data_IF_235859710065
#
_entry.id   IF_235859710065
#
_cell.length_a   1.000
_cell.length_b   1.000
_cell.length_c   1.000
_cell.angle_alpha   90.00
_cell.angle_beta   90.00
_cell.angle_gamma   90.00
#
_symmetry.space_group_name_H-M   'P 1'
#
loop_
_entity.id
_entity.type
_entity.pdbx_description
1 polymer ?
#
# COMPACT_ATOMS: atom_id res chain seq x y z
N UNK A 1 5.61 -15.46 56.57
CA UNK A 1 6.05 -15.41 55.61
C UNK A 1 4.74 -14.86 54.76
N UNK A 2 5.00 -13.71 54.65
CA UNK A 2 3.41 -12.72 53.39
C UNK A 2 3.71 -12.82 52.18
N UNK A 3 3.62 -13.59 51.53
CA UNK A 3 3.53 -13.27 50.37
C UNK A 3 2.82 -12.38 49.31
N UNK A 4 3.45 -11.10 49.17
CA UNK A 4 2.20 -10.21 48.69
C UNK A 4 2.26 -10.63 47.00
N UNK A 5 1.29 -10.88 47.13
CA UNK A 5 0.27 -10.89 45.46
C UNK A 5 0.58 -9.28 44.95
N UNK A 6 1.78 -9.25 43.89
CA UNK A 6 1.44 -8.03 43.31
C UNK A 6 0.48 -7.99 42.29
N UNK A 7 -0.66 -7.36 42.34
CA UNK A 7 -2.26 -7.16 41.59
C UNK A 7 -1.43 -6.41 40.14
N UNK A 8 -0.51 -7.24 38.93
CA UNK A 8 -0.45 -6.73 37.88
C UNK A 8 -1.56 -5.60 37.50
N UNK A 9 -1.51 -4.54 37.24
CA UNK A 9 -2.38 -3.27 37.42
C UNK A 9 -2.83 -3.58 35.79
N UNK A 10 -3.71 -4.38 35.21
CA UNK A 10 -3.97 -4.31 33.64
C UNK A 10 -4.29 -2.90 33.30
N UNK A 11 -3.87 -2.38 32.96
CA UNK A 11 -3.74 -1.14 31.76
C UNK A 11 -4.78 -1.66 30.81
N UNK A 12 -6.25 -0.50 30.37
CA UNK A 12 -6.52 -0.97 29.15
C UNK A 12 -6.02 -0.92 28.04
N UNK A 13 -5.69 -2.39 26.99
CA UNK A 13 -5.22 -2.22 25.84
C UNK A 13 -6.29 -0.95 25.24
N UNK A 14 -5.52 -0.50 24.36
CA UNK A 14 -5.80 0.43 22.96
C UNK A 14 -5.49 -0.62 22.06
N UNK A 15 -6.49 -0.90 21.25
CA UNK A 15 -6.52 -1.49 20.16
C UNK A 15 -6.46 -0.28 19.06
N UNK A 16 -4.91 -0.76 18.40
CA UNK A 16 -4.64 0.13 17.18
C UNK A 16 -5.51 0.40 16.20
N UNK A 17 -6.25 0.97 15.46
CA UNK A 17 -6.75 0.63 14.23
C UNK A 17 -6.57 0.70 13.03
N UNK A 18 -5.14 -0.07 12.73
CA UNK A 18 -4.47 -0.31 11.82
C UNK A 18 -4.56 -1.49 10.89
N UNK A 19 -5.11 -1.97 9.64
CA UNK A 19 -5.14 -3.35 8.92
C UNK A 19 -4.09 -4.07 9.46
N UNK A 20 -4.67 -4.96 9.92
CA UNK A 20 -3.55 -6.36 10.35
C UNK A 20 -3.48 -7.18 9.52
N UNK A 21 -3.62 -7.78 8.64
CA UNK A 21 -3.58 -8.20 6.91
C UNK A 21 -4.19 -9.98 7.47
N UNK A 22 -5.11 -10.13 8.36
CA UNK A 22 -5.30 -11.05 8.87
C UNK A 22 -7.03 -11.35 8.89
N UNK A 23 -7.66 -12.39 8.43
CA UNK A 23 -8.96 -12.23 8.43
C UNK A 23 -9.44 -13.03 9.76
N UNK A 24 -9.97 -12.07 10.78
CA UNK A 24 -10.70 -12.64 12.01
C UNK A 24 -12.55 -12.80 11.70
N UNK A 25 -12.90 -12.96 10.27
CA UNK A 25 -14.24 -13.32 9.89
C UNK A 25 -14.23 -14.83 10.47
N UNK A 26 -15.92 -15.30 10.93
CA UNK A 26 -15.81 -16.65 10.74
C UNK A 26 -16.08 -16.52 9.38
N UNK A 27 -15.59 -17.95 9.00
CA UNK A 27 -15.52 -18.34 7.30
C UNK A 27 -14.93 -17.47 5.89
N UNK A 28 -13.96 -16.38 6.42
CA UNK A 28 -12.67 -16.60 5.98
C UNK A 28 -13.09 -15.40 4.42
N UNK A 29 -13.91 -14.34 4.82
CA UNK A 29 -14.52 -13.93 3.92
C UNK A 29 -13.77 -12.25 2.80
N UNK A 30 -12.72 -11.93 3.97
CA UNK A 30 -12.10 -11.18 3.26
C UNK A 30 -10.35 -11.69 2.93
N UNK A 31 -10.46 -12.58 3.20
CA UNK A 31 -9.14 -14.05 2.73
C UNK A 31 -9.58 -13.92 1.22
N UNK A 32 -10.70 -14.49 1.15
CA UNK A 32 -11.01 -15.00 -0.20
C UNK A 32 -11.46 -13.93 -1.23
N UNK A 33 -11.74 -12.73 -0.32
CA UNK A 33 -12.06 -11.54 -1.07
C UNK A 33 -10.47 -11.23 -2.19
N UNK A 34 -9.68 -11.01 -1.33
CA UNK A 34 -8.16 -10.78 -1.74
C UNK A 34 -7.19 -11.69 -2.44
N UNK A 35 -8.13 -13.19 -2.11
CA UNK A 35 -7.36 -13.97 -3.18
C UNK A 35 -8.62 -13.84 -5.08
N UNK A 36 -9.64 -13.84 -4.39
CA UNK A 36 -10.58 -13.57 -6.10
C UNK A 36 -9.56 -12.16 -6.75
N UNK A 37 -9.36 -11.56 -6.09
CA UNK A 37 -8.88 -9.69 -6.79
C UNK A 37 -7.41 -10.17 -7.15
N UNK A 38 -6.54 -11.24 -6.07
CA UNK A 38 -5.37 -11.03 -6.64
C UNK A 38 -5.21 -11.91 -8.22
N UNK A 39 -5.94 -13.35 -8.39
CA UNK A 39 -6.51 -13.89 -9.19
C UNK A 39 -6.94 -13.43 -10.47
N UNK A 40 -7.19 -12.44 -10.43
CA UNK A 40 -8.22 -11.67 -11.32
C UNK A 40 -7.04 -10.74 -11.58
N UNK A 41 -5.83 -10.08 -11.49
CA UNK A 41 -4.58 -9.17 -11.69
C UNK A 41 -3.85 -10.34 -12.28
N UNK A 42 -3.62 -11.37 -11.66
CA UNK A 42 -2.65 -12.84 -12.36
C UNK A 42 -3.10 -12.82 -13.90
N UNK A 43 -4.56 -13.45 -13.93
CA UNK A 43 -5.28 -13.73 -15.31
C UNK A 43 -4.58 -12.80 -16.31
N UNK A 44 -4.78 -11.29 -15.92
CA UNK A 44 -4.48 -10.34 -16.73
C UNK A 44 -3.21 -10.42 -17.38
N UNK A 45 -2.39 -10.44 -17.00
CA UNK A 45 -1.12 -10.58 -17.57
C UNK A 45 -0.93 -11.89 -18.31
N UNK A 46 -1.96 -13.37 -18.37
CA UNK A 46 -1.58 -14.27 -19.09
C UNK A 46 -2.46 -14.14 -20.45
N UNK A 47 -3.54 -13.29 -20.69
CA UNK A 47 -3.81 -12.50 -21.66
C UNK A 47 -3.33 -12.02 -22.91
N UNK A 48 -3.90 -12.07 -24.00
CA UNK A 48 -3.36 -11.74 -25.19
C UNK A 48 -3.82 -10.59 -25.57
N UNK A 49 -3.02 -9.50 -25.63
CA UNK A 49 -3.53 -8.05 -26.06
C UNK A 49 -4.90 -7.52 -26.38
N UNK A 50 -5.71 -8.59 -26.98
CA UNK A 50 -6.83 -8.08 -27.55
C UNK A 50 -8.02 -8.34 -26.11
N UNK A 51 -7.96 -8.88 -25.10
CA UNK A 51 -8.58 -9.22 -24.03
C UNK A 51 -8.12 -8.26 -22.95
N UNK A 52 -8.29 -7.33 -22.59
CA UNK A 52 -7.63 -6.72 -21.57
C UNK A 52 -8.84 -5.85 -20.59
N UNK A 53 -9.02 -7.23 -19.68
CA UNK A 53 -9.87 -6.76 -18.43
C UNK A 53 -9.48 -5.46 -17.37
N UNK A 54 -10.60 -4.69 -17.07
CA UNK A 54 -10.53 -3.56 -16.38
C UNK A 54 -9.23 -3.98 -15.25
N UNK A 55 -8.62 -2.98 -15.11
CA UNK A 55 -7.64 -2.45 -14.19
C UNK A 55 -7.56 -1.81 -13.02
N UNK A 56 -8.87 -1.54 -12.79
CA UNK A 56 -9.24 -0.82 -12.17
C UNK A 56 -10.75 -1.73 -11.43
N UNK A 57 -10.22 -1.36 -9.51
CA UNK A 57 -11.04 -2.49 -8.75
C UNK A 57 -11.27 -1.25 -8.07
N UNK A 58 -12.92 -1.44 -7.98
CA UNK A 58 -13.55 -0.83 -6.58
C UNK A 58 -14.07 -1.46 -5.40
N UNK A 59 -13.36 -1.45 -4.24
CA UNK A 59 -13.92 -1.89 -2.94
C UNK A 59 -14.93 -0.73 -2.24
N UNK A 60 -15.86 -1.55 -2.12
CA UNK A 60 -17.21 -0.59 -1.45
C UNK A 60 -17.69 -1.29 -0.31
N UNK A 61 -17.63 -0.52 0.93
CA UNK A 61 -18.29 -0.80 1.94
C UNK A 61 -18.20 0.15 3.24
N UNK A 62 -19.53 0.34 3.79
CA UNK A 62 -19.18 0.85 5.42
C UNK A 62 -18.44 1.33 6.16
N UNK A 63 -18.52 2.17 6.83
CA UNK A 63 -16.79 2.35 7.46
C UNK A 63 -16.89 1.51 8.54
N UNK A 64 -15.39 0.87 9.10
CA UNK A 64 -15.04 0.07 9.87
C UNK A 64 -15.47 -1.44 9.02
N UNK A 65 -16.09 -1.67 7.98
CA UNK A 65 -15.93 -3.17 7.47
C UNK A 65 -14.63 -3.80 6.37
N UNK A 66 -13.69 -3.41 7.65
CA UNK A 66 -12.39 -4.24 6.85
C UNK A 66 -11.58 -3.80 5.98
N UNK A 67 -12.06 -2.59 4.65
CA UNK A 67 -12.05 -2.32 3.43
C UNK A 67 -9.89 -2.34 3.34
N UNK A 68 -9.42 -1.57 4.14
CA UNK A 68 -7.79 -1.43 4.20
C UNK A 68 -7.41 -2.99 4.61
N UNK A 69 -7.74 -4.05 5.23
CA UNK A 69 -7.25 -5.07 5.82
C UNK A 69 -7.72 -5.99 4.51
N UNK A 70 -8.38 -5.92 3.99
CA UNK A 70 -8.58 -6.48 2.66
C UNK A 70 -7.63 -6.28 1.33
N UNK A 71 -7.36 -4.72 1.32
CA UNK A 71 -5.87 -4.14 0.74
C UNK A 71 -4.70 -5.14 1.10
N UNK A 72 -4.64 -5.01 2.66
CA UNK A 72 -3.18 -5.49 2.88
C UNK A 72 -2.96 -6.87 2.76
N UNK A 73 -3.99 -7.93 2.92
CA UNK A 73 -3.80 -9.25 2.18
C UNK A 73 -3.71 -9.15 1.49
N UNK A 74 -4.16 -8.37 0.66
CA UNK A 74 -3.68 -8.15 -1.28
C UNK A 74 -2.53 -8.15 -1.74
N UNK A 75 -1.82 -6.99 -0.73
CA UNK A 75 -0.60 -6.50 -0.74
C UNK A 75 0.52 -8.22 -0.89
N UNK A 76 0.21 -8.77 0.51
CA UNK A 76 0.89 -10.02 0.60
C UNK A 76 0.38 -10.79 -0.17
N UNK A 77 -0.56 -11.10 -0.81
CA UNK A 77 -0.76 -12.27 -2.43
C UNK A 77 -0.28 -11.83 -3.48
N UNK A 78 0.15 -10.65 -3.66
CA UNK A 78 1.28 -10.02 -4.96
C UNK A 78 2.04 -9.70 -4.71
N UNK A 79 3.05 -9.68 -3.60
CA UNK A 79 3.91 -9.17 -3.27
C UNK A 79 5.64 -9.94 -4.03
N UNK A 80 5.26 -10.71 -5.19
CA UNK A 80 6.43 -11.72 -5.16
C UNK A 80 5.99 -10.91 -6.91
N UNK A 81 4.94 -10.59 -7.50
CA UNK A 81 4.59 -9.82 -9.00
C UNK A 81 4.43 -8.80 -9.33
N UNK A 82 3.99 -8.11 -7.74
CA UNK A 82 3.99 -7.05 -8.24
C UNK A 82 4.33 -5.76 -7.26
N UNK A 83 5.20 -4.55 -7.93
CA UNK A 83 5.43 -3.32 -6.43
C UNK A 83 3.99 -2.85 -6.43
N UNK A 84 4.01 -2.68 -4.69
CA UNK A 84 2.55 -2.14 -4.17
C UNK A 84 2.91 -0.81 -3.46
N UNK A 85 1.90 -0.16 -3.84
CA UNK A 85 2.32 1.77 -3.69
C UNK A 85 0.75 1.59 -2.74
N UNK A 86 0.60 1.85 -1.69
CA UNK A 86 -0.78 2.69 -1.25
C UNK A 86 -0.63 3.88 -1.03
N UNK A 87 -1.77 4.54 -1.46
CA UNK A 87 -1.94 6.07 -1.49
C UNK A 87 -3.18 6.54 -0.52
N UNK A 88 -2.96 7.40 0.41
CA UNK A 88 -4.21 7.83 1.50
C UNK A 88 -4.52 9.22 0.67
N UNK A 89 -5.75 9.04 0.09
CA UNK A 89 -6.12 10.12 -0.15
C UNK A 89 -6.93 10.85 0.37
N UNK A 90 -7.54 10.45 2.24
CA UNK A 90 -7.93 11.86 2.98
C UNK A 90 -6.32 12.17 3.85
N UNK A 91 -5.76 11.33 3.81
CA UNK A 91 -4.12 12.28 4.34
C UNK A 91 -3.83 13.69 4.13
N UNK A 92 -4.18 13.75 2.78
CA UNK A 92 -3.84 14.59 1.41
C UNK A 92 -4.93 15.58 0.91
N UNK A 93 -5.68 16.15 1.66
CA UNK A 93 -7.02 16.69 1.02
C UNK A 93 -6.44 18.00 0.75
N UNK A 94 -5.70 18.59 1.48
CA UNK A 94 -4.94 20.24 1.44
C UNK A 94 -4.26 20.33 0.01
N UNK A 95 -3.06 19.02 0.26
CA UNK A 95 -2.71 19.31 -1.37
C UNK A 95 -2.85 19.26 -2.65
N UNK A 96 -2.19 19.42 -3.89
CA UNK A 96 -2.42 19.13 -4.94
C UNK A 96 -2.61 17.44 -5.37
N UNK A 97 -3.09 16.81 -4.86
CA UNK A 97 -3.16 15.40 -5.31
C UNK A 97 -1.93 14.65 -6.22
N UNK A 98 -2.12 14.99 -7.21
CA UNK A 98 -0.93 14.69 -8.46
C UNK A 98 0.13 15.11 -8.09
N UNK A 99 1.09 16.14 -7.34
CA UNK A 99 1.76 16.17 -6.78
C UNK A 99 1.88 15.31 -5.68
N UNK A 100 1.67 15.39 -4.87
CA UNK A 100 2.17 14.51 -3.67
C UNK A 100 1.49 12.78 -3.66
N UNK A 101 1.06 12.34 -4.85
CA UNK A 101 0.91 10.91 -5.39
C UNK A 101 2.49 10.89 -5.70
N UNK A 102 3.13 11.60 -7.11
CA UNK A 102 4.52 11.40 -7.47
C UNK A 102 5.79 11.81 -6.58
N UNK A 103 5.19 12.91 -5.11
CA UNK A 103 6.27 13.22 -4.78
C UNK A 103 6.19 11.33 -3.52
N UNK A 104 5.08 10.96 -2.59
CA UNK A 104 5.35 9.89 -2.30
C UNK A 104 5.92 8.59 -2.59
N UNK A 105 5.21 8.69 -4.22
CA UNK A 105 5.63 7.25 -4.70
C UNK A 105 7.44 7.40 -5.28
N UNK A 106 8.04 8.13 -5.27
CA UNK A 106 9.16 8.60 -5.85
C UNK A 106 10.18 8.51 -4.39
N UNK A 107 9.00 8.82 -3.46
CA UNK A 107 10.14 8.80 -2.42
C UNK A 107 10.30 7.17 -2.07
N UNK A 108 9.11 6.43 -2.20
CA UNK A 108 9.16 5.08 -1.89
C UNK A 108 9.54 4.18 -2.57
N UNK A 109 9.86 4.26 -4.12
CA UNK A 109 10.92 3.74 -4.56
C UNK A 109 12.43 3.83 -4.74
N UNK A 110 12.97 4.98 -3.84
CA UNK A 110 14.10 5.81 -3.41
C UNK A 110 14.46 4.98 -2.17
N UNK A 111 13.32 5.04 -1.65
CA UNK A 111 13.95 4.44 -0.10
C UNK A 111 13.65 2.44 -0.37
N UNK A 112 13.42 1.92 -1.26
CA UNK A 112 13.35 0.76 -1.82
C UNK A 112 13.94 -0.13 -2.59
N UNK A 113 14.88 1.25 -3.00
CA UNK A 113 16.37 0.99 -3.94
C UNK A 113 16.05 0.53 -5.31
N UNK A 114 14.73 1.38 -5.79
CA UNK A 114 14.52 0.91 -7.36
C UNK A 114 14.92 2.05 -8.11
N UNK A 115 14.96 2.87 -7.17
CA UNK A 115 15.24 4.38 -7.88
C UNK A 115 16.11 5.00 -7.15
N UNK A 116 17.60 5.73 -8.47
CA UNK A 116 18.33 6.53 -7.43
C UNK A 116 17.82 7.51 -7.42
N UNK A 117 18.12 8.18 -5.81
CA UNK A 117 18.23 9.10 -5.47
C UNK A 117 17.99 10.69 -6.32
N UNK A 118 19.17 10.23 -7.58
CA UNK A 118 19.25 11.12 -8.37
C UNK A 118 19.28 11.15 -9.71
N UNK A 119 18.38 12.47 -10.31
CA UNK A 119 18.11 12.09 -11.67
C UNK A 119 18.97 12.87 -12.45
N UNK A 120 19.73 12.83 -13.30
CA UNK A 120 20.61 13.58 -14.87
C UNK A 120 19.52 14.32 -15.81
N UNK A 121 19.45 15.42 -15.68
CA UNK A 121 18.65 15.88 -16.77
C UNK A 121 19.88 16.93 -17.85
N UNK A 122 19.17 16.58 -18.70
CA UNK A 122 19.90 17.53 -20.16
C UNK A 122 19.75 18.86 -20.02
N UNK A 123 20.92 19.77 -19.85
CA UNK A 123 20.40 21.16 -19.88
C UNK A 123 20.58 21.94 -21.31
N UNK A 124 19.47 23.01 -21.66
CA UNK A 124 19.68 23.70 -22.41
C UNK A 124 21.02 24.35 -22.85
N UNK A 125 21.33 23.85 -23.47
CA UNK A 125 23.23 24.20 -23.96
C UNK A 125 24.00 22.91 -24.14
N UNK A 126 23.94 21.77 -24.29
CA UNK A 126 24.38 20.33 -23.64
C UNK A 126 24.65 19.45 -22.79
N UNK A 127 25.00 20.47 -21.98
CA UNK A 127 25.08 19.97 -21.16
C UNK A 127 24.37 18.66 -20.23
N UNK A 128 24.89 17.31 -19.04
CA UNK A 128 24.27 16.95 -18.54
C UNK A 128 24.20 17.61 -17.14
N UNK A 129 23.16 18.02 -15.99
CA UNK A 129 22.76 17.58 -14.26
C UNK A 129 22.66 16.93 -13.55
N UNK A 130 23.00 16.75 -13.04
CA UNK A 130 22.54 15.68 -11.84
C UNK A 130 22.20 16.82 -10.87
N UNK A 131 20.54 16.35 -10.65
CA UNK A 131 19.98 16.78 -9.59
C UNK A 131 19.32 15.98 -8.61
N UNK A 132 18.96 15.92 -7.31
CA UNK A 132 18.48 15.56 -6.43
C UNK A 132 16.58 15.29 -6.65
N UNK A 133 16.21 14.22 -6.69
CA UNK A 133 14.74 14.37 -6.96
C UNK A 133 14.00 15.19 -5.73
N UNK A 134 14.72 15.56 -4.69
CA UNK A 134 14.02 16.61 -3.60
C UNK A 134 14.38 18.14 -4.00
N UNK A 135 14.97 17.98 -4.61
CA UNK A 135 15.46 19.54 -5.48
C UNK A 135 14.28 19.82 -6.86
N UNK A 136 14.05 19.17 -7.13
CA UNK A 136 13.09 18.95 -8.09
C UNK A 136 11.08 19.74 -7.81
#
# INVERSE_FOLDING_TARGET
METKLQSKQQYPRFIQNKPCGIDKFDGGSQERLAKTIARHFCQNDSLDEECTLPRIIGIEGIWGSGKSNVVKMLERELSDDYYFFEYDAWGHQEDLQRRSILELLTSKLIDDGILSGNATIKVKGGGTKTVSWSEM
#
